data_IF_980659225253
#
_entry.id   IF_980659225253
#
_cell.length_a   1.000
_cell.length_b   1.000
_cell.length_c   1.000
_cell.angle_alpha   90.00
_cell.angle_beta   90.00
_cell.angle_gamma   90.00
#
_symmetry.space_group_name_H-M   'P 1'
#
loop_
_entity.id
_entity.type
_entity.pdbx_description
1 polymer ?
#
# COMPACT_ATOMS: atom_id res chain seq x y z
N UNK A 1 -0.31 -7.01 -12.41
CA UNK A 1 -0.82 -6.31 -11.43
C UNK A 1 -1.94 -5.51 -11.63
N UNK A 2 -3.41 -5.76 -10.85
CA UNK A 2 -4.51 -5.68 -11.03
C UNK A 2 -4.66 -4.70 -9.86
N UNK A 3 -6.06 -3.48 -9.76
CA UNK A 3 -6.50 -2.63 -8.84
C UNK A 3 -7.46 -3.27 -8.27
N UNK A 4 -7.44 -3.38 -7.22
CA UNK A 4 -8.51 -4.23 -6.35
C UNK A 4 -9.50 -2.76 -5.01
N UNK A 5 -10.52 -3.21 -4.82
CA UNK A 5 -11.25 -2.54 -3.54
C UNK A 5 -11.42 -3.25 -2.86
N UNK A 6 -11.03 -3.11 -1.46
CA UNK A 6 -11.47 -3.46 0.01
C UNK A 6 -12.72 -3.07 0.16
N UNK A 7 -13.72 -4.01 0.56
CA UNK A 7 -15.03 -3.20 1.39
C UNK A 7 -15.30 -2.34 2.33
N UNK A 8 -15.90 -1.14 2.51
CA UNK A 8 -15.94 -0.33 3.58
C UNK A 8 -14.33 0.46 3.18
N UNK A 9 -13.61 0.64 2.20
CA UNK A 9 -12.16 1.38 2.62
C UNK A 9 -12.45 2.38 1.22
N UNK A 10 -12.70 3.34 1.66
CA UNK A 10 -12.82 4.86 0.71
C UNK A 10 -11.33 5.20 0.68
N UNK A 11 -10.58 4.82 -0.91
CA UNK A 11 -9.58 5.27 -1.20
C UNK A 11 -9.04 6.91 -1.17
N UNK A 12 -10.48 7.64 -1.24
CA UNK A 12 -10.66 9.12 -1.74
C UNK A 12 -10.40 9.58 -0.31
N UNK A 13 -11.30 8.93 0.58
CA UNK A 13 -10.84 9.76 1.70
C UNK A 13 -9.51 9.60 2.81
N UNK A 14 -8.67 8.52 2.58
CA UNK A 14 -7.44 8.25 3.00
C UNK A 14 -6.17 9.24 2.06
N UNK A 15 -6.36 9.71 0.60
CA UNK A 15 -5.74 10.26 -0.18
C UNK A 15 -6.34 11.89 0.25
N UNK A 16 -7.33 12.28 1.09
CA UNK A 16 -7.80 13.26 1.46
C UNK A 16 -6.85 14.00 2.50
N UNK A 17 -7.00 12.40 3.83
CA UNK A 17 -5.94 12.91 4.96
C UNK A 17 -4.74 12.72 5.31
N UNK A 18 -4.37 11.81 3.89
CA UNK A 18 -2.57 12.29 3.51
C UNK A 18 -2.37 13.73 2.67
N UNK A 19 -3.07 13.75 2.01
CA UNK A 19 -3.00 15.74 1.65
C UNK A 19 -3.34 16.91 3.18
N UNK A 20 -4.20 16.66 3.87
CA UNK A 20 -3.92 17.40 5.01
C UNK A 20 -3.13 17.37 5.43
N UNK A 21 -2.37 16.06 5.55
CA UNK A 21 -1.45 16.30 6.82
C UNK A 21 -0.30 16.23 6.20
N UNK A 22 -0.21 16.65 4.90
CA UNK A 22 1.24 17.10 3.53
C UNK A 22 1.02 18.49 3.97
N UNK A 23 -0.11 19.14 4.28
CA UNK A 23 -0.15 20.60 4.48
C UNK A 23 0.56 20.82 5.91
N UNK A 24 0.00 20.04 6.60
CA UNK A 24 0.09 20.80 8.33
C UNK A 24 1.85 20.41 8.26
N UNK A 25 2.48 18.81 7.79
CA UNK A 25 3.57 18.77 8.09
C UNK A 25 4.66 19.46 7.02
N UNK A 26 4.07 20.33 6.02
CA UNK A 26 4.96 20.93 5.55
C UNK A 26 4.80 22.82 6.15
N UNK A 27 4.16 22.82 6.67
CA UNK A 27 4.12 24.47 7.76
C UNK A 27 5.01 23.90 9.48
N UNK A 28 4.46 22.74 9.44
CA UNK A 28 5.42 22.37 10.48
C UNK A 28 6.91 22.43 10.39
N UNK A 29 7.75 21.75 9.65
CA UNK A 29 8.88 21.66 8.65
C UNK A 29 9.19 23.10 8.50
N UNK A 30 8.68 23.76 8.00
CA UNK A 30 9.02 25.51 7.13
C UNK A 30 9.07 25.97 8.65
N UNK A 31 8.14 25.67 9.37
CA UNK A 31 8.61 26.69 11.36
C UNK A 31 9.87 26.25 11.87
N UNK A 32 10.13 25.00 11.56
CA UNK A 32 11.27 24.46 12.25
C UNK A 32 12.78 24.89 11.58
N UNK A 33 12.95 24.92 10.08
CA UNK A 33 13.76 25.67 9.72
C UNK A 33 14.14 26.63 9.79
N UNK A 34 12.85 27.64 9.76
CA UNK A 34 12.72 29.22 10.04
C UNK A 34 13.47 29.31 11.40
N UNK A 35 13.12 28.90 12.24
CA UNK A 35 13.50 28.82 13.94
C UNK A 35 14.97 28.48 14.09
N UNK A 36 15.75 26.98 13.30
CA UNK A 36 16.77 27.18 13.46
C UNK A 36 17.97 28.02 12.67
N UNK A 37 17.28 29.02 11.47
CA UNK A 37 17.91 29.90 10.92
C UNK A 37 18.00 31.11 11.36
N UNK A 38 17.16 31.62 12.49
CA UNK A 38 17.01 32.61 13.23
C UNK A 38 18.73 31.87 14.70
N UNK A 39 18.78 30.72 15.45
CA UNK A 39 19.48 30.16 15.55
C UNK A 39 21.31 30.45 15.40
N UNK A 40 21.03 29.69 14.21
CA UNK A 40 22.34 29.75 13.50
C UNK A 40 23.15 31.04 12.44
N UNK A 41 22.33 31.11 12.03
CA UNK A 41 22.23 32.13 10.94
C UNK A 41 22.98 31.45 9.51
N UNK A 42 22.77 30.30 9.34
CA UNK A 42 22.81 29.19 8.42
C UNK A 42 21.97 30.06 7.16
N UNK A 43 22.71 30.16 5.96
CA UNK A 43 21.46 30.67 5.32
C UNK A 43 21.13 29.40 4.19
N UNK A 44 22.14 28.56 4.01
CA UNK A 44 22.06 27.29 3.11
C UNK A 44 20.90 26.18 3.39
N UNK A 45 20.16 26.03 3.89
CA UNK A 45 19.40 25.69 4.05
C UNK A 45 17.08 26.11 3.68
N UNK A 46 17.95 27.21 2.98
CA UNK A 46 16.41 27.59 2.85
C UNK A 46 16.70 27.55 1.34
N UNK A 47 16.99 26.86 0.55
CA UNK A 47 16.89 26.63 -0.69
C UNK A 47 16.46 24.72 -0.92
N UNK A 48 15.95 24.42 -0.32
CA UNK A 48 15.67 23.36 -0.35
C UNK A 48 13.73 23.51 -0.13
N UNK A 49 13.57 23.72 -1.36
CA UNK A 49 11.84 24.02 -1.97
C UNK A 49 11.28 22.18 -1.13
N UNK A 50 10.84 22.17 -0.02
CA UNK A 50 10.50 21.19 0.46
C UNK A 50 8.65 21.41 0.28
N UNK A 51 8.12 20.81 -1.21
CA UNK A 51 7.13 20.98 -1.55
C UNK A 51 5.72 19.90 -0.87
N UNK A 52 5.03 20.72 -1.06
CA UNK A 52 3.68 19.92 0.05
C UNK A 52 3.44 18.60 -0.91
N UNK A 53 3.84 18.91 -2.42
CA UNK A 53 2.95 17.62 -2.78
C UNK A 53 4.56 16.27 -2.81
N UNK A 54 6.11 16.80 -2.64
CA UNK A 54 7.05 15.78 -2.03
C UNK A 54 6.69 14.90 -1.10
N UNK A 55 5.83 15.87 0.17
CA UNK A 55 5.70 15.22 1.48
C UNK A 55 4.56 14.16 1.07
N UNK A 56 3.89 15.37 0.12
CA UNK A 56 2.07 14.09 -0.23
C UNK A 56 2.71 12.50 -1.03
N UNK A 57 3.84 12.41 -2.10
CA UNK A 57 4.48 11.72 -2.14
C UNK A 57 5.03 10.89 -1.13
N UNK A 58 5.55 11.11 -0.68
CA UNK A 58 6.44 10.63 0.12
C UNK A 58 5.60 10.13 1.15
N UNK A 59 4.72 10.77 1.89
CA UNK A 59 3.43 9.62 2.42
C UNK A 59 2.69 8.93 1.93
N UNK A 60 2.27 9.24 0.95
CA UNK A 60 1.28 8.19 0.32
C UNK A 60 2.28 6.80 -0.07
N UNK A 61 3.76 7.02 -0.68
CA UNK A 61 4.46 5.69 -0.76
C UNK A 61 4.81 5.16 0.21
N UNK A 62 4.85 5.62 1.53
CA UNK A 62 4.89 4.96 3.01
C UNK A 62 3.48 4.42 3.08
N UNK A 63 2.96 5.04 3.39
CA UNK A 63 1.52 4.19 3.45
C UNK A 63 1.05 3.49 2.46
N UNK A 64 1.50 3.63 1.17
CA UNK A 64 1.13 2.68 0.21
C UNK A 64 2.16 1.03 0.41
N UNK A 65 3.19 1.37 1.41
CA UNK A 65 4.07 0.31 1.81
C UNK A 65 3.80 -0.97 2.74
N UNK A 66 3.69 0.41 3.94
CA UNK A 66 3.33 -0.39 5.22
C UNK A 66 2.85 -0.24 5.56
N UNK A 67 1.84 1.32 5.97
CA UNK A 67 1.15 1.56 6.70
C UNK A 67 -0.23 1.06 6.94
N UNK A 68 -0.90 0.89 5.38
CA UNK A 68 -1.86 -0.04 5.77
C UNK A 68 -1.99 -1.29 6.51
N UNK A 69 -0.96 -1.78 6.43
CA UNK A 69 -0.57 -3.12 7.46
C UNK A 69 -1.03 -3.01 9.20
N UNK A 70 -1.26 -1.52 9.31
CA UNK A 70 -1.71 -1.66 10.94
C UNK A 70 -2.89 -1.74 11.02
N UNK A 71 -3.03 -2.84 12.30
CA UNK A 71 -4.55 -3.68 12.38
C UNK A 71 -5.41 -2.10 12.90
N UNK A 72 -5.36 -1.05 12.68
CA UNK A 72 -6.21 0.59 12.81
C UNK A 72 -7.37 0.12 11.33
N UNK A 73 -7.15 0.19 10.09
CA UNK A 73 -7.37 -0.13 8.96
C UNK A 73 -7.94 -1.08 8.80
N UNK A 74 -7.97 -2.24 9.40
CA UNK A 74 -8.69 -3.41 9.80
C UNK A 74 -8.67 -4.18 8.02
N UNK A 75 -7.71 -3.87 7.15
CA UNK A 75 -7.62 -4.45 6.03
C UNK A 75 -6.96 -5.81 6.31
N UNK A 76 -7.31 -7.01 5.33
CA UNK A 76 -6.87 -8.34 5.77
C UNK A 76 -5.19 -8.35 4.67
N UNK A 77 -3.96 -8.41 5.65
CA UNK A 77 -2.89 -8.78 4.62
C UNK A 77 -2.72 -10.35 4.25
N UNK A 78 -3.31 -10.96 2.78
CA UNK A 78 -3.46 -11.80 2.30
C UNK A 78 -1.61 -11.92 1.62
N UNK A 79 -0.54 -11.40 1.93
CA UNK A 79 0.58 -11.60 1.24
C UNK A 79 0.97 -12.73 2.00
N UNK A 80 1.39 -14.04 0.86
CA UNK A 80 2.19 -15.32 0.99
C UNK A 80 1.98 -16.01 0.40
N UNK A 81 2.32 -17.29 0.14
CA UNK A 81 2.06 -18.63 -0.52
C UNK A 81 1.04 -19.66 0.42
N UNK A 82 -0.27 -19.71 -0.57
CA UNK A 82 -1.61 -20.50 0.11
C UNK A 82 -1.18 -21.64 -0.98
N UNK A 83 -1.60 -22.58 0.42
CA UNK A 83 -1.47 -24.14 -0.04
C UNK A 83 -2.93 -24.17 -0.49
N UNK A 84 -3.31 -24.35 -1.62
CA UNK A 84 -5.03 -24.54 -2.11
C UNK A 84 -5.48 -25.89 -2.47
N UNK A 85 -6.49 -26.56 -1.97
CA UNK A 85 -7.18 -28.21 -2.36
C UNK A 85 -8.02 -27.63 -3.32
N UNK A 86 -8.15 -28.34 -4.72
CA UNK A 86 -9.46 -27.98 -5.30
C UNK A 86 -10.25 -29.83 -6.04
N UNK A 87 -11.60 -29.46 -6.40
CA UNK A 87 -11.68 -30.16 -6.34
C UNK A 87 -12.86 -29.87 -8.15
N UNK A 88 -12.52 -30.79 -8.83
CA UNK A 88 -13.07 -31.11 -10.02
C UNK A 88 -14.32 -31.65 -9.97
N UNK A 89 -15.76 -30.83 -10.15
CA UNK A 89 -16.52 -31.57 -10.10
C UNK A 89 -17.04 -32.01 -11.63
N UNK A 90 -17.98 -32.91 -11.94
CA UNK A 90 -18.77 -33.94 -13.05
C UNK A 90 -20.01 -32.70 -13.16
N UNK A 91 -20.68 -32.78 -14.29
CA UNK A 91 -21.84 -32.54 -15.01
C UNK A 91 -22.67 -32.84 -14.06
N UNK A 92 -22.65 -33.82 -13.06
CA UNK A 92 -24.01 -34.38 -12.14
C UNK A 92 -23.27 -33.77 -11.14
N UNK A 93 -22.40 -32.68 -10.52
CA UNK A 93 -22.18 -32.14 -9.54
C UNK A 93 -21.43 -33.01 -8.44
N UNK A 94 -20.80 -34.66 -9.43
CA UNK A 94 -19.81 -35.75 -8.33
C UNK A 94 -18.53 -35.01 -8.22
N UNK A 95 -17.70 -35.27 -7.20
CA UNK A 95 -15.93 -35.37 -7.29
C UNK A 95 -15.53 -36.30 -7.91
N UNK A 96 -14.73 -35.32 -9.57
CA UNK A 96 -14.13 -35.97 -10.58
C UNK A 96 -12.85 -36.70 -10.01
N UNK A 97 -12.25 -35.83 -9.39
CA UNK A 97 -10.57 -35.55 -9.08
C UNK A 97 -9.97 -34.40 -8.21
N UNK A 98 -9.26 -34.46 -7.20
CA UNK A 98 -8.46 -33.53 -6.36
C UNK A 98 -7.37 -33.15 -7.24
N UNK A 99 -6.76 -32.09 -6.99
CA UNK A 99 -6.02 -31.62 -7.42
C UNK A 99 -5.33 -30.35 -6.64
N UNK A 100 -3.54 -30.26 -6.15
CA UNK A 100 -3.27 -29.85 -5.31
C UNK A 100 -2.67 -28.32 -6.11
N UNK A 101 -2.40 -27.17 -5.61
CA UNK A 101 -1.93 -25.93 -6.13
C UNK A 101 -1.55 -25.30 -4.77
N UNK A 102 -0.42 -24.13 -5.44
CA UNK A 102 0.11 -23.15 -4.66
C UNK A 102 -0.48 -21.57 -5.30
N UNK A 103 -1.08 -20.72 -4.90
CA UNK A 103 -1.33 -19.58 -4.58
C UNK A 103 -0.42 -18.76 -4.44
N UNK A 104 0.54 -17.86 -4.87
CA UNK A 104 1.54 -16.52 -4.36
C UNK A 104 0.67 -15.06 -4.30
N UNK A 105 0.48 -14.58 -3.60
CA UNK A 105 -0.01 -13.47 -3.36
C UNK A 105 1.01 -12.42 -3.03
N UNK A 106 0.90 -11.16 -3.52
CA UNK A 106 1.73 -9.94 -3.51
C UNK A 106 0.30 -8.62 -3.47
N UNK A 107 1.01 -8.03 -2.06
CA UNK A 107 -0.63 -7.46 -2.00
C UNK A 107 0.16 -5.72 -1.85
N UNK A 108 -0.20 -5.17 -1.92
CA UNK A 108 0.20 -3.12 -1.57
C UNK A 108 -1.50 -2.97 -1.46
N UNK A 109 -1.15 -1.67 -0.93
CA UNK A 109 -2.60 -0.66 -0.33
C UNK A 109 -3.48 -0.62 -1.85
N UNK A 110 -2.65 -0.41 -3.25
CA UNK A 110 -3.74 -0.08 -4.39
C UNK A 110 -3.86 -1.67 -5.15
N UNK A 111 -2.72 -2.38 -4.89
CA UNK A 111 -2.51 -3.28 -6.02
C UNK A 111 -2.57 -4.81 -5.27
N UNK A 112 -2.76 -5.61 -6.15
CA UNK A 112 -2.78 -7.19 -5.61
C UNK A 112 -2.55 -8.04 -6.98
N UNK A 113 -1.63 -8.51 -6.62
CA UNK A 113 -1.03 -9.85 -7.83
C UNK A 113 -1.54 -11.14 -6.96
N UNK A 114 -2.06 -12.14 -7.83
CA UNK A 114 -2.50 -13.36 -7.56
C UNK A 114 -1.74 -14.32 -8.50
N UNK A 115 -0.74 -15.23 -8.12
CA UNK A 115 -0.57 -16.22 -9.10
C UNK A 115 -0.75 -17.48 -9.01
N UNK A 116 -1.60 -18.46 -9.53
CA UNK A 116 -1.60 -19.83 -9.14
C UNK A 116 -0.44 -21.02 -9.97
N UNK A 117 0.43 -21.47 -8.67
CA UNK A 117 1.68 -21.52 -9.81
C UNK A 117 1.32 -23.59 -9.82
N UNK A 118 0.97 -23.72 -11.05
CA UNK A 118 0.26 -25.42 -11.24
C UNK A 118 1.94 -25.55 -12.37
N UNK A 119 3.02 -25.73 -12.16
CA UNK A 119 4.07 -26.13 -12.85
C UNK A 119 4.73 -25.20 -13.91
N UNK A 120 4.06 -24.11 -13.95
CA UNK A 120 4.27 -23.04 -15.14
C UNK A 120 4.57 -21.39 -14.09
N UNK A 121 5.35 -20.82 -14.79
CA UNK A 121 6.35 -19.88 -14.30
C UNK A 121 4.88 -18.48 -14.54
N UNK A 122 4.58 -18.09 -13.38
CA UNK A 122 3.94 -16.28 -13.47
C UNK A 122 5.09 -15.84 -14.46
N UNK A 123 4.57 -14.67 -15.67
CA UNK A 123 5.01 -14.04 -16.29
C UNK A 123 4.46 -12.46 -15.97
#
# INVERSE_FOLDING_TARGET
>A
MHDYAVFGHNRATIGRWLGVSSIVLTGAISSLISYIYQLTGFQAVTSVAITTGLIYFALHWLFNKFAWKIPLFQIPDLNGVWKVKGTTLDEDGNAKFEWDAEIDIEQTWEKMVVCLKNQSKCK
#
